data_IF_540138282087
#
_entry.id   IF_540138282087
#
_cell.length_a   1.000
_cell.length_b   1.000
_cell.length_c   1.000
_cell.angle_alpha   90.00
_cell.angle_beta   90.00
_cell.angle_gamma   90.00
#
_symmetry.space_group_name_H-M   'P 1'
#
loop_
_entity.id
_entity.type
_entity.pdbx_description
1 polymer ?
#
# COMPACT_ATOMS: atom_id res chain seq x y z
N UNK A 1 -65.57 -25.54 -26.96
CA UNK A 1 -64.59 -25.80 -26.34
C UNK A 1 -63.74 -24.73 -26.65
N UNK A 2 -63.27 -23.92 -25.26
CA UNK A 2 -62.42 -22.53 -25.63
C UNK A 2 -61.13 -23.26 -24.51
N UNK A 3 -60.51 -23.09 -25.33
CA UNK A 3 -59.01 -23.34 -25.02
C UNK A 3 -58.21 -21.92 -24.37
N UNK A 4 -57.85 -21.42 -23.36
CA UNK A 4 -57.50 -20.67 -22.51
C UNK A 4 -55.65 -20.93 -22.70
N UNK A 5 -54.89 -20.15 -23.34
CA UNK A 5 -54.10 -19.34 -23.57
C UNK A 5 -53.69 -19.04 -21.95
N UNK A 6 -52.64 -19.56 -21.20
CA UNK A 6 -52.07 -19.10 -20.06
C UNK A 6 -50.39 -18.04 -20.49
N UNK A 7 -50.35 -16.79 -20.13
CA UNK A 7 -49.39 -15.66 -20.26
C UNK A 7 -48.20 -17.04 -19.51
N UNK A 8 -46.94 -16.50 -20.58
CA UNK A 8 -45.76 -17.30 -19.63
C UNK A 8 -45.34 -15.77 -19.06
N UNK A 9 -44.75 -16.07 -17.35
CA UNK A 9 -44.27 -15.12 -17.44
C UNK A 9 -42.62 -15.08 -17.50
N UNK A 10 -42.05 -14.79 -18.08
CA UNK A 10 -40.30 -14.39 -18.44
C UNK A 10 -39.97 -13.69 -17.08
N UNK A 11 -39.04 -14.83 -16.18
CA UNK A 11 -38.70 -14.26 -14.95
C UNK A 11 -37.22 -13.88 -15.93
N UNK A 12 -36.77 -12.74 -15.95
CA UNK A 12 -35.68 -12.05 -15.92
C UNK A 12 -34.83 -12.05 -14.56
N UNK A 13 -34.51 -13.35 -13.98
CA UNK A 13 -33.07 -13.10 -13.40
C UNK A 13 -31.86 -12.47 -13.81
N UNK A 14 -32.20 -11.00 -13.51
CA UNK A 14 -30.40 -10.73 -13.60
C UNK A 14 -29.73 -11.94 -12.67
N UNK A 15 -28.45 -12.66 -13.43
CA UNK A 15 -27.67 -13.42 -13.12
C UNK A 15 -27.07 -12.00 -12.29
N UNK A 16 -26.91 -12.37 -10.69
CA UNK A 16 -26.30 -11.53 -9.86
C UNK A 16 -24.92 -12.02 -10.05
N UNK A 17 -23.99 -10.77 -10.74
CA UNK A 17 -22.58 -10.93 -10.91
C UNK A 17 -22.07 -11.47 -9.64
N UNK A 18 -20.81 -12.13 -9.44
CA UNK A 18 -20.56 -12.61 -8.31
C UNK A 18 -19.29 -11.57 -8.21
N UNK A 19 -19.24 -10.97 -7.04
CA UNK A 19 -18.57 -9.96 -7.02
C UNK A 19 -17.28 -10.65 -6.49
N UNK A 20 -16.13 -9.70 -7.38
CA UNK A 20 -14.58 -10.03 -7.06
C UNK A 20 -14.74 -9.26 -5.66
N UNK A 21 -13.34 -10.15 -4.87
CA UNK A 21 -12.10 -9.89 -4.15
C UNK A 21 -11.31 -8.79 -3.90
N UNK A 22 -11.04 -8.42 -3.06
CA UNK A 22 -9.97 -7.17 -3.63
C UNK A 22 -10.62 -5.77 -3.02
N UNK A 23 -9.77 -5.16 -2.82
CA UNK A 23 -9.56 -3.27 -2.54
C UNK A 23 -9.23 -2.40 -4.00
N UNK A 24 -9.91 -1.48 -4.04
CA UNK A 24 -8.94 -0.12 -4.68
C UNK A 24 -10.18 -1.32 -6.39
N UNK A 25 -8.76 -0.59 -7.67
CA UNK A 25 -9.52 -1.32 -8.82
C UNK A 25 -8.95 -2.16 -9.18
N UNK A 26 -10.03 -3.15 -9.82
CA UNK A 26 -9.45 -4.25 -9.87
C UNK A 26 -10.32 -5.36 -11.30
N UNK A 27 -9.36 -4.92 -12.10
CA UNK A 27 -9.12 -5.28 -13.45
C UNK A 27 -10.14 -6.85 -13.55
N UNK A 28 -10.32 -7.00 -14.94
CA UNK A 28 -11.62 -8.04 -15.73
C UNK A 28 -11.68 -8.07 -16.75
N UNK A 29 -11.92 -9.24 -17.48
CA UNK A 29 -12.50 -9.24 -18.73
C UNK A 29 -13.69 -8.36 -19.51
N UNK A 30 -14.53 -7.99 -18.46
CA UNK A 30 -15.47 -7.17 -18.58
C UNK A 30 -15.68 -5.66 -18.41
N UNK A 31 -14.54 -5.43 -17.69
CA UNK A 31 -14.17 -3.61 -17.17
C UNK A 31 -13.24 -3.78 -16.01
N UNK A 32 -13.96 -2.77 -15.25
CA UNK A 32 -12.88 -2.89 -14.13
C UNK A 32 -14.25 -3.08 -12.67
N UNK A 33 -13.88 -4.01 -11.96
CA UNK A 33 -14.91 -3.01 -10.19
C UNK A 33 -13.51 -3.26 -9.48
N UNK A 34 -14.71 -1.68 -8.61
CA UNK A 34 -13.72 -0.89 -7.66
C UNK A 34 -14.75 -1.27 -6.30
N UNK A 35 -14.09 -1.20 -5.08
CA UNK A 35 -13.87 -1.66 -3.71
C UNK A 35 -13.30 -0.64 -2.91
N UNK A 36 -14.27 0.08 -1.80
CA UNK A 36 -13.44 1.22 -1.42
C UNK A 36 -13.98 1.14 0.39
N UNK A 37 -13.31 1.09 1.24
CA UNK A 37 -14.38 1.69 2.76
C UNK A 37 -14.18 3.03 2.92
N UNK A 38 -15.99 3.46 3.05
CA UNK A 38 -16.03 4.85 3.54
C UNK A 38 -16.91 5.48 4.08
N UNK A 39 -16.97 4.56 5.76
CA UNK A 39 -18.12 4.16 5.79
C UNK A 39 -18.94 5.08 7.12
N UNK A 40 -18.93 6.24 6.85
CA UNK A 40 -19.46 7.54 6.50
C UNK A 40 -19.91 8.26 5.92
N UNK A 41 -19.84 7.53 4.19
CA UNK A 41 -20.51 8.20 3.27
C UNK A 41 -22.08 8.10 3.36
N UNK A 42 -22.13 8.85 2.80
CA UNK A 42 -24.11 8.58 2.08
C UNK A 42 -24.44 8.08 0.84
N UNK A 43 -22.99 8.48 0.06
CA UNK A 43 -23.05 7.93 -1.82
C UNK A 43 -20.89 8.02 -2.08
N UNK A 44 -21.36 7.40 -2.71
CA UNK A 44 -19.60 7.01 -3.09
C UNK A 44 -19.79 6.62 -4.98
N UNK A 45 -18.92 7.45 -5.71
CA UNK A 45 -19.09 6.82 -7.26
C UNK A 45 -17.63 7.24 -7.41
N UNK A 46 -17.71 5.99 -8.69
CA UNK A 46 -16.06 6.23 -9.46
C UNK A 46 -16.03 7.61 -10.45
N UNK A 47 -15.52 7.79 -10.27
CA UNK A 47 -15.33 9.28 -11.30
C UNK A 47 -13.42 8.80 -12.22
N UNK A 48 -13.58 8.97 -13.47
CA UNK A 48 -12.60 8.87 -13.89
C UNK A 48 -12.83 9.02 -15.72
N UNK A 49 -11.65 8.90 -16.25
CA UNK A 49 -11.47 8.74 -17.88
C UNK A 49 -12.58 8.66 -18.69
N UNK A 50 -13.47 7.14 -17.99
CA UNK A 50 -14.14 6.37 -18.98
C UNK A 50 -15.39 6.69 -18.58
N UNK A 51 -16.05 8.17 -17.53
CA UNK A 51 -17.39 8.70 -17.50
C UNK A 51 -17.23 9.71 -17.67
N UNK A 52 -15.99 10.48 -17.97
CA UNK A 52 -15.81 12.12 -18.24
C UNK A 52 -16.30 13.11 -16.86
N UNK A 53 -15.20 12.21 -15.40
CA UNK A 53 -15.38 12.30 -14.54
C UNK A 53 -16.76 13.17 -13.52
N UNK A 54 -18.06 12.27 -14.31
CA UNK A 54 -19.07 12.28 -13.76
C UNK A 54 -19.45 11.38 -12.67
N UNK A 55 -19.57 12.07 -11.43
CA UNK A 55 -20.04 11.73 -9.94
C UNK A 55 -21.31 11.04 -10.24
N UNK A 56 -21.99 11.37 -11.20
CA UNK A 56 -23.77 10.64 -11.46
C UNK A 56 -23.90 9.40 -11.73
N UNK A 57 -22.94 9.04 -12.58
CA UNK A 57 -22.52 7.96 -13.28
C UNK A 57 -22.31 6.82 -12.61
N UNK A 58 -21.14 6.40 -12.68
CA UNK A 58 -20.98 5.24 -11.77
C UNK A 58 -20.87 4.96 -10.07
N UNK A 59 -22.43 4.92 -9.75
CA UNK A 59 -22.65 5.83 -8.39
C UNK A 59 -22.29 3.33 -7.80
N UNK A 60 -21.61 3.29 -6.65
CA UNK A 60 -21.10 2.39 -5.89
C UNK A 60 -22.39 1.72 -5.04
N UNK A 61 -22.65 0.74 -4.91
CA UNK A 61 -23.52 0.49 -3.99
C UNK A 61 -22.86 -0.16 -2.88
N UNK A 62 -23.26 0.34 -1.42
CA UNK A 62 -22.94 -0.34 0.16
C UNK A 62 -23.07 -2.00 0.07
N UNK A 63 -21.75 -2.50 0.50
CA UNK A 63 -21.97 -3.91 1.18
C UNK A 63 -22.17 -3.97 2.55
N UNK A 64 -22.33 -2.60 3.22
CA UNK A 64 -22.05 -2.81 4.34
C UNK A 64 -20.84 -2.79 5.05
N UNK A 65 -20.61 -2.75 6.69
CA UNK A 65 -19.59 -2.28 7.46
C UNK A 65 -18.89 -0.88 6.70
N UNK A 66 -19.41 -0.75 6.04
CA UNK A 66 -18.86 0.96 5.22
C UNK A 66 -17.92 0.46 3.76
N UNK A 67 -18.51 -0.62 3.87
CA UNK A 67 -17.42 -1.01 2.22
C UNK A 67 -18.79 -0.55 0.82
N UNK A 68 -18.03 -0.37 -0.10
CA UNK A 68 -18.86 0.22 -1.23
C UNK A 68 -18.24 -0.54 -2.21
N UNK A 69 -19.13 -1.34 -3.19
CA UNK A 69 -18.50 -1.75 -4.45
C UNK A 69 -19.54 -0.74 -5.72
N UNK A 70 -18.64 -1.41 -6.82
CA UNK A 70 -19.42 -0.79 -8.31
C UNK A 70 -18.44 -1.71 -9.22
N UNK A 71 -19.01 -2.04 -10.21
CA UNK A 71 -18.23 -2.28 -11.58
C UNK A 71 -18.46 -1.52 -12.70
N UNK A 72 -17.23 -1.90 -13.71
CA UNK A 72 -17.63 -0.21 -14.60
C UNK A 72 -17.20 -1.23 -15.29
N UNK A 73 -18.35 -1.45 -16.49
CA UNK A 73 -17.51 -1.91 -18.00
C UNK A 73 -16.77 -1.53 -18.85
N UNK A 74 -16.79 0.32 -18.86
CA UNK A 74 -16.63 0.94 -19.64
C UNK A 74 -15.20 1.61 -19.45
N UNK A 75 -14.83 1.39 -17.72
CA UNK A 75 -13.30 1.34 -17.41
C UNK A 75 -12.20 0.27 -17.58
N UNK A 76 -10.90 0.51 -18.01
CA UNK A 76 -10.31 -0.34 -18.50
C UNK A 76 -8.25 0.48 -17.80
N UNK A 77 -7.49 -0.86 -17.91
CA UNK A 77 -6.51 -0.65 -17.73
C UNK A 77 -5.66 0.71 -18.52
N UNK A 78 -4.74 1.73 -17.51
CA UNK A 78 -3.95 3.03 -18.07
C UNK A 78 -5.11 4.03 -17.98
N UNK A 79 -6.16 3.83 -17.42
CA UNK A 79 -7.28 5.10 -17.40
C UNK A 79 -6.83 6.06 -15.83
N UNK A 80 -6.96 7.20 -15.50
CA UNK A 80 -7.10 7.66 -14.50
C UNK A 80 -8.69 7.59 -14.08
N UNK A 81 -8.44 7.59 -12.61
CA UNK A 81 -9.42 7.40 -11.93
C UNK A 81 -9.81 8.40 -10.19
N UNK A 82 -10.72 8.39 -9.52
CA UNK A 82 -10.86 9.10 -7.89
C UNK A 82 -12.12 7.93 -7.45
N UNK A 83 -11.99 8.24 -6.18
CA UNK A 83 -13.66 7.81 -5.85
C UNK A 83 -14.28 9.16 -5.14
N UNK A 84 -15.69 9.79 -5.90
CA UNK A 84 -16.48 10.44 -5.40
C UNK A 84 -17.00 10.35 -4.14
N UNK A 85 -16.93 11.16 -3.11
CA UNK A 85 -17.45 10.73 -1.57
C UNK A 85 -18.76 11.77 -1.31
N UNK A 86 -19.41 11.61 -0.71
CA UNK A 86 -20.39 12.37 -0.46
C UNK A 86 -20.51 12.17 1.38
N UNK A 87 -20.57 13.27 1.67
CA UNK A 87 -21.22 13.00 3.34
C UNK A 87 -21.57 13.98 3.75
N UNK A 88 -22.95 14.14 3.93
CA UNK A 88 -24.13 15.09 4.57
C UNK A 88 -24.12 16.41 2.98
N UNK A 89 -23.69 17.43 3.56
CA UNK A 89 -23.60 18.47 2.44
C UNK A 89 -21.96 18.71 1.54
N UNK A 90 -21.49 17.84 2.01
CA UNK A 90 -19.68 17.60 1.44
C UNK A 90 -19.43 16.58 0.22
N UNK A 91 -19.19 17.03 -0.87
CA UNK A 91 -18.38 16.42 -1.42
C UNK A 91 -16.95 15.99 -1.87
N UNK A 92 -16.23 15.01 -1.60
CA UNK A 92 -14.79 15.22 -1.74
C UNK A 92 -14.39 14.23 -2.83
N UNK A 93 -13.42 14.68 -3.55
CA UNK A 93 -12.77 13.59 -4.63
C UNK A 93 -11.39 13.31 -4.32
N UNK A 94 -11.22 11.99 -3.64
CA UNK A 94 -10.18 11.03 -3.16
C UNK A 94 -9.57 10.08 -4.04
N UNK A 95 -8.17 10.25 -4.34
CA UNK A 95 -7.36 9.20 -4.68
C UNK A 95 -7.84 7.91 -4.20
N UNK A 96 -7.94 6.63 -4.70
CA UNK A 96 -8.02 5.26 -4.15
C UNK A 96 -6.64 4.83 -3.20
N UNK A 97 -6.96 4.77 -1.75
CA UNK A 97 -6.12 4.46 -0.99
C UNK A 97 -5.44 3.12 -1.31
N UNK A 98 -5.70 2.60 -1.80
CA UNK A 98 -5.49 1.04 -3.03
C UNK A 98 -4.40 0.95 -4.14
N UNK A 99 -4.72 2.45 -4.82
CA UNK A 99 -4.31 2.77 -6.26
C UNK A 99 -2.91 2.05 -5.86
N UNK A 100 -2.21 1.38 -6.98
CA UNK A 100 -1.03 0.37 -7.14
C UNK A 100 0.25 1.89 -8.25
N UNK A 101 -0.70 2.75 -8.47
CA UNK A 101 0.15 3.90 -9.17
C UNK A 101 -1.04 4.87 -9.34
N UNK A 102 -0.42 6.32 -9.56
CA UNK A 102 -0.92 7.27 -9.15
C UNK A 102 -0.01 8.23 -10.55
N UNK A 103 -0.40 9.42 -10.83
CA UNK A 103 0.00 10.35 -11.64
C UNK A 103 0.43 11.14 -10.97
N UNK A 104 0.84 11.80 -9.67
CA UNK A 104 1.62 12.48 -8.83
C UNK A 104 0.97 12.35 -7.47
N UNK A 105 1.54 12.79 -6.27
CA UNK A 105 0.82 12.87 -4.91
C UNK A 105 -0.79 13.46 -4.30
N UNK A 106 -0.96 14.59 -5.71
CA UNK A 106 -1.93 15.09 -5.38
C UNK A 106 -2.90 14.72 -7.02
N UNK A 107 -2.58 14.08 -8.09
CA UNK A 107 -3.34 13.71 -9.20
C UNK A 107 -4.26 12.78 -8.81
N UNK A 108 -4.28 11.73 -9.93
CA UNK A 108 -5.30 10.17 -9.57
C UNK A 108 -5.10 9.31 -9.68
N UNK A 109 -5.46 8.44 -8.78
CA UNK A 109 -5.19 6.53 -9.53
C UNK A 109 -5.35 6.40 -11.10
N UNK A 110 -4.46 5.48 -11.29
CA UNK A 110 -4.44 5.00 -12.55
C UNK A 110 -4.83 3.56 -12.40
N UNK A 111 -5.95 2.99 -13.24
CA UNK A 111 -6.33 1.88 -13.48
C UNK A 111 -4.90 0.59 -13.72
N UNK A 112 -4.37 0.24 -12.66
CA UNK A 112 -2.98 -0.46 -12.99
C UNK A 112 -3.46 -2.23 -12.92
N UNK A 113 -2.69 -2.89 -13.82
CA UNK A 113 -3.22 -4.48 -13.69
C UNK A 113 -1.71 -5.04 -13.58
N UNK A 114 -1.75 -5.63 -12.37
CA UNK A 114 -0.66 -5.77 -11.49
C UNK A 114 0.29 -7.40 -11.88
N UNK A 115 -0.23 -8.20 -13.32
CA UNK A 115 0.17 -8.64 -13.98
C UNK A 115 1.70 -8.32 -14.63
N UNK A 116 2.52 -9.67 -13.89
CA UNK A 116 4.11 -9.10 -14.66
C UNK A 116 4.71 -10.25 -14.77
N UNK A 117 5.47 -10.68 -15.79
CA UNK A 117 6.51 -11.77 -16.32
C UNK A 117 7.66 -11.73 -15.29
N UNK A 118 7.91 -12.46 -14.29
CA UNK A 118 9.09 -12.66 -13.53
C UNK A 118 9.30 -13.55 -14.06
N UNK A 119 9.05 -14.50 -15.18
CA UNK A 119 9.33 -15.67 -15.97
C UNK A 119 10.12 -16.79 -14.76
N UNK A 120 11.56 -17.37 -14.88
CA UNK A 120 12.17 -17.84 -14.33
C UNK A 120 12.87 -17.37 -12.78
N UNK A 121 12.25 -16.63 -11.92
CA UNK A 121 12.96 -15.82 -10.78
C UNK A 121 12.77 -16.51 -9.95
N UNK A 122 13.64 -17.57 -9.81
CA UNK A 122 13.77 -18.49 -8.51
C UNK A 122 14.85 -18.12 -7.45
N UNK A 123 14.81 -16.33 -7.19
CA UNK A 123 15.87 -16.19 -5.98
C UNK A 123 15.86 -16.49 -4.91
N UNK A 124 16.90 -16.68 -4.36
CA UNK A 124 17.04 -17.21 -3.22
C UNK A 124 17.47 -16.22 -2.09
N UNK A 125 17.22 -15.34 -1.32
CA UNK A 125 17.94 -15.08 0.23
C UNK A 125 19.00 -15.61 0.75
N UNK A 126 20.46 -14.49 0.75
CA UNK A 126 21.33 -15.58 0.98
C UNK A 126 21.37 -15.54 2.60
N UNK A 127 21.98 -16.95 2.85
CA UNK A 127 21.86 -17.28 4.63
C UNK A 127 22.22 -15.80 5.48
N UNK A 128 21.59 -15.42 6.76
CA UNK A 128 21.30 -14.59 7.43
C UNK A 128 23.05 -14.19 7.63
N UNK A 129 23.69 -14.89 8.03
CA UNK A 129 25.37 -14.90 8.21
C UNK A 129 25.98 -14.84 7.12
N UNK A 130 25.82 -14.34 6.25
CA UNK A 130 26.49 -13.93 5.13
C UNK A 130 25.84 -12.95 4.24
N UNK A 131 24.99 -11.75 4.87
CA UNK A 131 24.24 -10.72 4.28
C UNK A 131 24.98 -9.27 4.68
N UNK A 132 25.30 -8.89 3.44
CA UNK A 132 26.04 -7.60 3.46
C UNK A 132 24.73 -6.34 2.69
N UNK A 133 24.59 -5.59 3.67
CA UNK A 133 23.25 -4.49 2.95
C UNK A 133 24.17 -3.35 2.70
N UNK A 134 23.66 -2.98 1.74
CA UNK A 134 23.69 -1.42 1.03
C UNK A 134 22.45 -0.96 1.26
N UNK A 135 22.18 0.01 2.26
CA UNK A 135 21.38 1.07 1.77
C UNK A 135 21.26 2.20 0.65
N UNK A 136 20.00 2.26 0.06
CA UNK A 136 20.58 3.27 -0.97
C UNK A 136 18.73 4.33 -1.64
N UNK A 137 19.11 5.40 -1.60
CA UNK A 137 17.71 5.91 -2.00
C UNK A 137 18.00 6.35 -3.36
N UNK A 138 17.03 5.47 -4.20
CA UNK A 138 16.65 5.50 -5.38
C UNK A 138 16.67 7.45 -6.24
N UNK A 139 16.22 8.33 -5.55
CA UNK A 139 16.21 9.48 -6.54
C UNK A 139 17.87 10.57 -6.08
N UNK A 140 18.81 9.95 -5.53
CA UNK A 140 20.15 10.14 -5.19
C UNK A 140 21.44 9.82 -5.39
N UNK A 141 21.19 8.17 -5.61
CA UNK A 141 22.13 7.38 -5.66
C UNK A 141 22.34 7.22 -7.28
N UNK A 142 22.17 7.38 -8.02
CA UNK A 142 22.54 7.61 -9.86
C UNK A 142 21.68 8.40 -10.12
N UNK A 143 21.90 9.49 -11.47
CA UNK A 143 21.07 10.18 -12.13
C UNK A 143 22.14 10.20 -13.35
N UNK A 144 20.91 10.04 -14.66
CA UNK A 144 21.45 10.42 -15.86
C UNK A 144 21.08 11.77 -16.24
N UNK A 145 20.26 12.56 -15.76
CA UNK A 145 19.77 13.41 -15.49
C UNK A 145 19.71 14.74 -14.74
N UNK A 146 21.25 15.35 -14.62
CA UNK A 146 21.08 16.35 -13.39
C UNK A 146 19.89 17.16 -13.02
N UNK A 147 18.76 17.44 -13.84
CA UNK A 147 17.80 17.80 -13.36
C UNK A 147 16.72 16.91 -12.88
N UNK A 148 16.61 16.25 -12.72
CA UNK A 148 15.51 15.22 -12.42
C UNK A 148 16.05 14.06 -11.17
N UNK A 149 15.16 14.01 -10.16
CA UNK A 149 15.64 12.33 -9.77
C UNK A 149 16.05 11.66 -10.03
N UNK A 150 16.70 10.35 -9.52
CA UNK A 150 17.87 9.24 -10.46
C UNK A 150 15.88 8.52 -9.83
N UNK A 151 16.42 7.40 -11.14
CA UNK A 151 14.86 6.13 -11.68
C UNK A 151 15.44 4.82 -10.56
N UNK A 152 14.61 4.13 -10.76
CA UNK A 152 14.94 2.32 -11.12
C UNK A 152 15.92 2.36 -11.49
N UNK A 153 15.57 2.48 -13.24
CA UNK A 153 16.36 2.08 -14.56
C UNK A 153 18.15 2.88 -14.28
N UNK A 154 18.39 4.13 -13.40
CA UNK A 154 19.62 4.93 -13.15
C UNK A 154 20.01 3.91 -12.02
N UNK A 155 19.79 3.46 -10.99
CA UNK A 155 19.82 2.78 -9.85
C UNK A 155 20.94 1.61 -10.65
N UNK A 156 20.03 0.62 -11.39
CA UNK A 156 20.42 -0.47 -12.29
C UNK A 156 21.81 -0.32 -12.86
N UNK A 157 22.38 0.77 -13.45
CA UNK A 157 23.71 1.21 -13.79
C UNK A 157 25.05 0.80 -12.64
N UNK A 158 24.57 1.27 -11.67
CA UNK A 158 25.77 0.89 -10.62
C UNK A 158 25.31 -0.66 -9.87
N UNK A 159 24.54 -1.34 -10.33
CA UNK A 159 24.70 -2.60 -9.41
C UNK A 159 25.89 -3.57 -9.71
N UNK A 160 26.64 -3.19 -10.78
CA UNK A 160 28.42 -4.06 -11.47
C UNK A 160 29.02 -3.35 -9.65
N UNK A 161 28.86 -2.26 -9.55
CA UNK A 161 29.92 -1.90 -9.03
C UNK A 161 29.58 -1.82 -7.45
N UNK A 162 28.37 -2.27 -6.78
CA UNK A 162 28.04 -2.55 -5.32
C UNK A 162 28.30 -4.30 -5.40
N UNK A 163 28.36 -5.19 -6.40
CA UNK A 163 28.56 -6.77 -6.27
C UNK A 163 30.48 -7.09 -6.28
N UNK A 164 31.16 -5.79 -6.92
CA UNK A 164 32.38 -5.58 -6.47
C UNK A 164 33.11 -5.57 -5.07
N UNK A 165 31.87 -5.09 -4.61
CA UNK A 165 31.98 -3.92 -2.86
C UNK A 165 31.88 -5.46 -2.31
N UNK A 166 30.95 -6.75 -2.57
CA UNK A 166 30.44 -7.64 -2.00
C UNK A 166 29.44 -7.59 -0.96
N UNK A 167 28.92 -6.32 -1.83
CA UNK A 167 26.86 -6.47 -1.60
C UNK A 167 26.33 -7.68 -2.01
N UNK A 168 25.22 -8.12 -1.46
CA UNK A 168 24.39 -9.06 -1.68
C UNK A 168 22.61 -9.01 -1.41
N UNK A 169 22.36 -8.08 -0.79
CA UNK A 169 21.08 -6.70 -0.41
C UNK A 169 21.45 -5.76 -0.13
N UNK A 170 20.15 -5.14 -1.16
CA UNK A 170 20.22 -3.82 -1.41
C UNK A 170 18.77 -3.36 -0.92
N UNK A 171 18.87 -2.41 0.35
CA UNK A 171 17.91 -1.70 1.17
C UNK A 171 17.68 -0.97 0.89
N UNK A 172 16.25 -0.52 0.09
CA UNK A 172 15.49 0.50 -0.51
C UNK A 172 15.38 1.46 0.32
N UNK A 173 15.41 2.51 0.86
CA UNK A 173 14.28 3.60 1.55
C UNK A 173 13.41 3.83 0.83
N UNK A 174 12.42 4.21 1.50
CA UNK A 174 10.92 4.33 1.06
C UNK A 174 10.29 4.77 -0.62
N UNK A 175 9.97 4.16 -1.11
CA UNK A 175 9.60 4.55 -2.77
C UNK A 175 8.09 4.42 -2.74
N UNK A 176 6.99 4.17 -1.81
CA UNK A 176 5.80 4.62 -1.73
C UNK A 176 5.72 5.98 -2.26
N UNK A 177 4.26 6.34 -2.98
CA UNK A 177 4.19 8.12 -3.82
C UNK A 177 4.46 8.71 -2.25
N UNK A 178 5.25 10.29 -2.23
CA UNK A 178 5.34 11.02 -1.28
C UNK A 178 4.99 12.56 -1.95
N UNK A 179 4.49 13.28 -1.48
CA UNK A 179 4.43 14.91 -1.66
C UNK A 179 6.16 15.41 -2.12
N UNK A 180 5.79 16.00 -3.46
CA UNK A 180 6.06 16.37 -4.88
C UNK A 180 7.54 15.37 -5.39
N UNK A 181 8.39 15.72 -5.69
CA UNK A 181 9.55 14.64 -6.28
C UNK A 181 11.17 14.49 -5.53
N UNK A 182 11.06 15.17 -4.37
CA UNK A 182 12.25 15.26 -4.07
C UNK A 182 12.15 14.75 -2.81
N UNK A 183 11.94 13.97 -1.84
CA UNK A 183 11.83 13.50 -0.54
C UNK A 183 13.21 12.15 -0.41
N UNK A 184 13.41 11.71 0.85
CA UNK A 184 14.06 10.75 1.25
C UNK A 184 12.61 9.10 1.17
N UNK A 185 11.27 9.69 1.19
CA UNK A 185 9.94 9.23 0.96
C UNK A 185 9.56 8.60 2.42
N UNK A 186 9.77 9.16 3.49
CA UNK A 186 9.70 9.08 4.69
C UNK A 186 8.45 10.35 5.01
N UNK A 187 7.50 10.02 4.29
CA UNK A 187 6.32 11.10 4.54
C UNK A 187 5.49 10.82 3.22
N UNK A 188 4.91 9.78 3.42
CA UNK A 188 4.40 8.59 2.64
C UNK A 188 2.97 9.45 2.23
N UNK A 189 2.67 9.53 1.11
CA UNK A 189 0.69 10.30 0.68
C UNK A 189 0.31 8.87 0.04
N UNK A 190 0.54 8.04 -0.72
CA UNK A 190 -0.21 6.83 -0.76
C UNK A 190 0.68 5.46 -0.99
N UNK A 191 0.21 4.85 0.11
CA UNK A 191 1.12 3.27 0.25
C UNK A 191 1.23 2.62 -0.44
N UNK A 192 0.55 2.74 -1.06
CA UNK A 192 0.40 1.06 -2.19
C UNK A 192 0.78 1.38 -3.76
N UNK A 193 1.21 3.30 -3.67
CA UNK A 193 1.54 3.00 -4.90
C UNK A 193 3.24 3.62 -4.62
N UNK A 194 3.99 2.90 -5.86
CA UNK A 194 5.23 3.25 -6.42
C UNK A 194 5.29 4.72 -6.94
N UNK A 195 6.40 5.66 -6.20
CA UNK A 195 7.05 7.01 -6.57
C UNK A 195 6.78 6.79 -8.23
N UNK A 196 6.04 7.79 -8.76
CA UNK A 196 6.05 8.08 -9.92
C UNK A 196 7.53 8.83 -10.90
N UNK A 197 7.93 9.75 -9.88
CA UNK A 197 9.05 9.99 -10.80
C UNK A 197 10.18 9.18 -11.02
N UNK A 198 10.43 7.74 -9.89
CA UNK A 198 11.47 6.55 -9.99
C UNK A 198 10.61 6.33 -11.09
N UNK A 199 9.90 6.45 -11.69
CA UNK A 199 9.13 5.08 -13.02
C UNK A 199 8.23 4.42 -12.54
N UNK A 200 7.30 4.22 -11.36
CA UNK A 200 6.61 3.73 -10.70
C UNK A 200 6.72 2.35 -10.82
N UNK A 201 5.45 1.94 -10.90
CA UNK A 201 5.49 0.11 -10.45
C UNK A 201 6.42 -1.15 -11.41
N UNK A 202 6.10 -0.93 -12.13
CA UNK A 202 6.36 -1.98 -13.23
C UNK A 202 8.34 -1.51 -13.17
N UNK A 203 8.78 -0.53 -13.37
CA UNK A 203 9.82 0.16 -13.37
C UNK A 203 10.31 -0.58 -11.92
N UNK A 204 9.93 -0.61 -10.98
CA UNK A 204 10.53 -1.32 -9.61
C UNK A 204 10.34 -2.99 -9.90
N UNK A 205 9.23 -3.49 -10.83
CA UNK A 205 9.10 -4.83 -10.84
C UNK A 205 10.74 -5.47 -11.59
N UNK A 206 10.90 -4.24 -12.59
CA UNK A 206 12.19 -4.19 -13.55
C UNK A 206 13.39 -4.32 -12.72
N UNK A 207 13.50 -3.37 -11.56
CA UNK A 207 14.49 -3.52 -11.00
C UNK A 207 14.81 -4.54 -10.01
N UNK A 208 13.93 -5.23 -9.19
CA UNK A 208 13.74 -6.34 -8.36
C UNK A 208 14.09 -7.39 -9.66
N UNK A 209 13.73 -7.73 -10.53
CA UNK A 209 13.98 -8.84 -11.16
C UNK A 209 15.42 -8.94 -11.94
N UNK A 210 16.13 -7.71 -12.36
CA UNK A 210 17.50 -7.35 -12.41
C UNK A 210 18.23 -7.51 -11.78
N UNK A 211 18.09 -7.32 -10.24
CA UNK A 211 18.77 -7.13 -9.09
C UNK A 211 18.57 -8.55 -8.91
N UNK A 212 17.65 -9.52 -8.88
CA UNK A 212 17.69 -11.29 -8.87
C UNK A 212 19.01 -11.68 -9.25
N UNK A 213 18.43 -10.85 -10.88
CA UNK A 213 19.29 -12.11 -12.00
C UNK A 213 20.84 -11.91 -11.41
N UNK A 214 21.49 -10.67 -10.55
CA UNK A 214 22.70 -10.29 -10.34
C UNK A 214 23.03 -10.52 -8.84
N UNK A 215 22.03 -11.39 -8.51
CA UNK A 215 22.54 -11.65 -7.22
C UNK A 215 22.23 -11.25 -6.05
N UNK A 216 21.65 -10.06 -6.31
CA UNK A 216 20.87 -9.14 -4.68
C UNK A 216 19.64 -9.30 -4.25
N UNK A 217 19.38 -9.73 -3.01
CA UNK A 217 18.40 -9.44 -2.75
C UNK A 217 17.57 -7.85 -2.39
N UNK A 218 16.66 -7.79 -2.33
CA UNK A 218 16.14 -6.78 -2.25
C UNK A 218 14.81 -6.31 -1.51
N UNK A 219 15.39 -5.75 0.09
CA UNK A 219 14.69 -5.42 1.57
C UNK A 219 13.86 -3.90 0.92
N UNK A 220 12.72 -3.86 0.92
CA UNK A 220 11.92 -2.60 1.02
C UNK A 220 11.24 -2.18 2.19
N UNK A 221 11.68 -0.38 2.33
CA UNK A 221 11.67 0.11 3.96
C UNK A 221 10.14 0.70 3.95
N UNK A 222 9.82 0.09 4.82
CA UNK A 222 8.39 0.89 4.95
C UNK A 222 7.89 1.77 6.18
N UNK A 223 6.60 2.76 5.87
CA UNK A 223 6.41 3.58 6.71
C UNK A 223 5.39 3.34 7.58
N UNK A 224 5.27 2.80 8.69
CA UNK A 224 3.83 3.02 9.04
C UNK A 224 3.61 3.49 10.42
N UNK A 225 4.25 3.45 10.81
CA UNK A 225 4.47 4.73 12.06
C UNK A 225 3.54 5.79 12.00
N UNK A 226 3.74 6.06 10.68
CA UNK A 226 3.20 7.52 10.54
C UNK A 226 2.83 7.72 8.87
N UNK A 227 1.84 8.67 8.47
CA UNK A 227 1.81 8.84 7.22
C UNK A 227 2.08 10.26 6.90
N UNK A 228 2.32 10.44 5.34
CA UNK A 228 2.64 12.00 5.06
C UNK A 228 1.66 13.79 5.85
N UNK A 229 1.87 13.92 6.22
CA UNK A 229 1.18 15.14 6.68
C UNK A 229 0.20 16.26 5.41
N UNK A 230 1.67 16.17 4.38
CA UNK A 230 1.24 17.01 3.14
C UNK A 230 0.55 15.66 1.92
N UNK A 231 -0.39 16.77 1.10
CA UNK A 231 -1.02 15.64 0.07
C UNK A 231 -1.91 14.59 0.43
N UNK A 232 -2.02 14.15 1.42
CA UNK A 232 -2.48 13.09 2.10
C UNK A 232 -4.11 12.89 1.93
N UNK A 233 -4.63 12.71 0.69
CA UNK A 233 -6.01 12.30 0.75
C UNK A 233 -6.83 11.57 2.03
N UNK A 234 -6.12 10.65 2.47
CA UNK A 234 -6.49 9.59 3.60
C UNK A 234 -6.87 10.92 4.40
N UNK A 235 -6.14 11.84 5.02
CA UNK A 235 -7.15 12.41 5.45
C UNK A 235 -8.03 13.04 5.42
N UNK A 236 -8.96 12.63 6.77
CA UNK A 236 -10.85 12.62 6.95
C UNK A 236 -11.29 12.14 5.70
N UNK A 237 -10.47 11.23 5.18
CA UNK A 237 -10.81 10.19 3.84
C UNK A 237 -12.63 10.45 3.47
N UNK A 238 -13.46 10.00 4.49
CA UNK A 238 -14.42 10.19 4.30
C UNK A 238 -15.72 11.38 4.82
N UNK A 239 -14.81 12.48 5.08
CA UNK A 239 -15.19 13.48 5.01
C UNK A 239 -15.37 13.65 7.17
N UNK A 240 -15.05 12.03 7.69
CA UNK A 240 -15.98 12.19 9.02
C UNK A 240 -14.21 12.41 10.01
N UNK A 241 -14.74 12.91 11.04
CA UNK A 241 -13.16 13.18 11.89
C UNK A 241 -13.86 13.21 13.74
N UNK A 242 -12.88 12.65 14.76
CA UNK A 242 -13.37 13.82 15.43
C UNK A 242 -12.03 13.96 16.17
N UNK A 243 -12.27 14.99 17.15
CA UNK A 243 -11.19 16.09 18.30
C UNK A 243 -10.29 16.75 16.67
N UNK A 244 -10.42 17.15 15.82
CA UNK A 244 -10.03 17.56 14.88
C UNK A 244 -8.81 16.98 14.50
N UNK A 245 -8.92 15.30 14.53
CA UNK A 245 -7.73 14.52 14.11
C UNK A 245 -8.06 13.89 12.29
N UNK A 246 -7.32 13.07 12.11
CA UNK A 246 -7.31 12.14 10.45
C UNK A 246 -8.57 11.82 10.43
N UNK A 247 -9.41 11.62 11.29
CA UNK A 247 -10.77 10.21 10.89
C UNK A 247 -10.20 8.99 10.75
N UNK A 248 -11.23 8.01 9.93
CA UNK A 248 -11.25 6.79 9.22
C UNK A 248 -10.00 5.90 9.49
N UNK A 249 -8.77 6.20 9.10
CA UNK A 249 -7.69 5.76 9.16
C UNK A 249 -6.64 5.73 9.99
N UNK A 250 -6.90 7.04 10.91
CA UNK A 250 -5.86 7.60 12.07
C UNK A 250 -6.59 7.42 13.66
N UNK A 251 -5.84 7.35 14.19
CA UNK A 251 -6.38 7.90 15.85
C UNK A 251 -6.85 9.27 16.04
N UNK A 252 -8.12 8.97 16.48
CA UNK A 252 -8.61 10.66 16.79
C UNK A 252 -8.47 11.63 18.38
N UNK A 253 -7.67 10.43 18.70
CA UNK A 253 -6.98 10.88 20.28
C UNK A 253 -5.31 11.16 20.47
N UNK A 254 -5.16 11.19 21.61
CA UNK A 254 -3.83 11.84 21.59
C UNK A 254 -2.62 10.49 21.23
N UNK A 255 -3.22 9.63 20.79
CA UNK A 255 -2.04 8.55 19.77
C UNK A 255 -2.19 9.17 18.59
N UNK A 256 -3.05 9.63 18.24
CA UNK A 256 -2.56 10.28 16.87
C UNK A 256 -0.71 11.23 16.53
N UNK A 257 -0.37 11.77 17.76
CA UNK A 257 0.88 12.18 17.49
C UNK A 257 1.73 11.63 17.23
N UNK A 258 2.63 11.94 16.65
CA UNK A 258 4.24 11.73 16.11
C UNK A 258 4.84 13.00 15.94
N UNK A 259 6.58 12.36 16.02
CA UNK A 259 7.46 14.40 15.80
C UNK A 259 6.57 14.54 13.84
N UNK A 260 6.30 13.99 13.25
CA UNK A 260 6.29 14.09 11.85
C UNK A 260 4.76 14.56 11.70
N UNK A 261 3.74 14.51 12.25
CA UNK A 261 2.62 15.35 12.18
C UNK A 261 1.10 13.92 13.31
N UNK A 262 0.22 14.49 13.26
CA UNK A 262 -0.53 13.75 14.00
C UNK A 262 -1.60 13.06 13.20
N UNK A 263 -1.09 11.50 12.11
CA UNK A 263 -0.55 10.65 11.28
C UNK A 263 -0.66 9.82 11.50
N UNK A 264 -0.60 8.93 12.97
CA UNK A 264 -0.25 8.17 13.02
C UNK A 264 -1.99 6.63 12.73
N UNK A 265 -1.05 6.09 11.99
CA UNK A 265 -2.76 5.05 11.76
C UNK A 265 -3.49 4.77 12.89
N UNK A 266 -4.06 4.08 12.87
CA UNK A 266 -4.93 3.20 14.11
C UNK A 266 -5.30 2.35 14.19
N UNK A 267 -3.86 1.45 14.74
CA UNK A 267 -3.62 0.25 14.84
C UNK A 267 -4.94 -0.90 15.30
N UNK A 268 -5.86 -0.34 16.11
CA UNK A 268 -6.87 -0.49 16.74
C UNK A 268 -8.24 -0.98 15.79
N UNK A 269 -8.04 -0.42 14.78
CA UNK A 269 -9.04 -0.68 13.56
C UNK A 269 -8.60 -1.59 12.50
N UNK A 270 -10.05 -2.80 12.61
CA UNK A 270 -9.43 -3.80 11.65
C UNK A 270 -9.34 -3.48 10.32
N UNK A 271 -9.68 -2.40 9.64
CA UNK A 271 -9.95 -2.30 8.29
C UNK A 271 -8.15 -0.80 8.34
N UNK A 272 -7.69 -0.33 9.31
CA UNK A 272 -6.68 -0.42 9.17
C UNK A 272 -4.93 -1.00 9.18
N UNK A 273 -5.48 -2.28 10.02
CA UNK A 273 -4.65 -2.94 10.45
C UNK A 273 -4.84 -3.75 8.94
N UNK A 274 -6.07 -4.42 8.22
CA UNK A 274 -5.43 -5.23 7.31
C UNK A 274 -5.23 -4.22 5.75
N UNK A 275 -5.70 -2.96 5.81
CA UNK A 275 -4.62 -2.00 4.77
C UNK A 275 -3.50 -1.96 5.29
N UNK A 276 -2.84 -2.03 6.50
CA UNK A 276 -1.24 -1.97 6.48
C UNK A 276 -0.78 -3.73 5.96
N UNK A 277 -1.63 -4.77 6.60
CA UNK A 277 -1.11 -6.00 6.08
C UNK A 277 -1.34 -5.89 4.96
N UNK A 278 -2.08 -5.57 3.84
CA UNK A 278 -2.48 -6.11 2.49
C UNK A 278 -1.42 -5.04 2.09
N UNK A 279 -1.06 -4.13 2.49
CA UNK A 279 0.55 -3.51 2.01
C UNK A 279 1.92 -4.09 2.24
N UNK A 280 2.06 -4.74 3.18
CA UNK A 280 3.30 -5.21 3.77
C UNK A 280 3.09 -6.58 2.57
N UNK A 281 2.39 -7.25 2.78
CA UNK A 281 2.39 -8.91 1.22
C UNK A 281 2.07 -8.21 0.25
N UNK A 282 1.81 -6.87 -0.41
CA UNK A 282 1.98 -6.34 -1.56
C UNK A 282 3.39 -6.46 -1.97
N UNK A 283 4.25 -5.64 -1.20
CA UNK A 283 5.84 -5.74 -1.79
C UNK A 283 6.50 -7.53 -1.91
N UNK A 284 6.06 -8.36 -0.74
CA UNK A 284 6.24 -9.46 -1.21
C UNK A 284 5.85 -10.54 -2.02
N UNK A 285 4.53 -10.18 -2.17
CA UNK A 285 3.63 -10.89 -3.66
C UNK A 285 3.59 -10.81 -4.98
N UNK A 286 3.67 -9.45 -4.81
CA UNK A 286 3.41 -8.68 -6.51
C UNK A 286 4.63 -7.86 -6.60
N UNK A 287 5.61 -7.78 -5.98
CA UNK A 287 7.04 -6.98 -6.39
C UNK A 287 8.36 -8.04 -5.94
N UNK A 288 7.62 -8.81 -5.86
CA UNK A 288 8.88 -10.41 -5.30
C UNK A 288 10.22 -9.86 -3.98
N UNK A 289 9.59 -8.50 -3.26
CA UNK A 289 10.95 -8.20 -2.31
C UNK A 289 11.66 -9.63 -1.53
N UNK A 290 12.79 -9.47 -0.93
CA UNK A 290 13.17 -10.02 -0.29
C UNK A 290 12.38 -9.87 1.46
N UNK A 291 12.17 -8.55 1.67
CA UNK A 291 12.24 -8.60 3.03
C UNK A 291 11.30 -7.14 3.50
N UNK A 292 11.24 -6.87 4.40
CA UNK A 292 10.59 -5.14 4.72
C UNK A 292 11.48 -4.99 5.95
N UNK A 293 12.13 -3.87 6.12
CA UNK A 293 12.51 -2.92 6.73
C UNK A 293 11.26 -1.91 7.69
N UNK A 294 11.31 -1.82 8.32
CA UNK A 294 9.84 -1.22 9.12
C UNK A 294 10.86 0.15 9.74
N UNK A 295 10.43 1.43 9.58
CA UNK A 295 10.29 2.52 10.11
C UNK A 295 10.30 3.09 11.37
N UNK A 296 11.17 2.76 12.41
CA UNK A 296 11.09 4.09 13.42
C UNK A 296 9.50 2.92 14.23
N UNK A 297 9.82 1.75 14.57
CA UNK A 297 8.94 0.87 15.02
C UNK A 297 8.32 1.29 17.01
N UNK A 298 9.37 2.06 17.22
CA UNK A 298 9.48 2.58 18.74
C UNK A 298 7.79 3.58 18.23
N UNK A 299 7.81 4.05 17.75
CA UNK A 299 6.60 5.31 17.11
C UNK A 299 5.15 4.21 17.03
N UNK A 300 5.60 2.83 16.52
CA UNK A 300 4.73 1.95 16.30
C UNK A 300 3.50 1.48 17.46
N UNK A 301 4.78 1.28 18.57
CA UNK A 301 4.54 0.75 19.61
C UNK A 301 4.28 1.41 20.87
N UNK A 302 4.57 2.58 20.98
CA UNK A 302 4.74 3.75 22.03
C UNK A 302 4.14 4.93 21.29
N UNK A 303 3.41 5.55 22.31
CA UNK A 303 3.43 7.33 21.89
C UNK A 303 4.54 8.29 21.61
N UNK A 304 5.21 8.15 22.57
CA UNK A 304 6.57 9.16 22.30
C UNK A 304 7.90 8.52 21.90
N UNK A 305 7.75 7.40 21.30
CA UNK A 305 9.09 6.85 20.91
C UNK A 305 9.99 6.22 21.42
N UNK A 306 9.70 6.50 23.01
CA UNK A 306 10.85 5.83 24.16
C UNK A 306 9.55 5.18 25.18
N UNK A 307 10.57 4.54 25.91
CA UNK A 307 9.41 3.59 26.80
C UNK A 307 8.92 2.25 26.55
N UNK A 308 8.05 1.57 26.77
CA UNK A 308 7.42 0.34 26.91
C UNK A 308 5.93 0.89 26.59
N UNK A 309 5.24 -0.38 25.61
CA UNK A 309 4.23 -0.50 24.63
C UNK A 309 2.62 0.15 25.39
N UNK A 310 3.21 1.40 25.24
CA UNK A 310 1.65 2.45 25.48
C UNK A 310 0.68 2.12 24.14
N UNK A 311 1.07 1.39 23.00
CA UNK A 311 0.08 1.01 22.28
C UNK A 311 0.17 -0.46 21.71
N UNK A 312 -0.47 -0.97 22.61
CA UNK A 312 -0.93 -2.57 22.52
C UNK A 312 -1.42 -3.05 21.00
N UNK A 313 -2.39 -2.34 20.48
CA UNK A 313 -2.43 -2.49 19.21
C UNK A 313 -1.02 -2.53 18.06
N UNK A 314 -0.25 -1.71 18.25
CA UNK A 314 1.07 -1.58 17.41
C UNK A 314 1.58 -2.84 17.59
N UNK A 315 1.72 -3.39 18.58
CA UNK A 315 2.51 -4.20 18.58
C UNK A 315 1.84 -5.55 18.68
N UNK A 316 0.57 -5.64 18.68
CA UNK A 316 -0.30 -6.78 17.96
C UNK A 316 -0.17 -6.55 16.46
N UNK A 317 -0.02 -5.10 15.73
CA UNK A 317 0.27 -5.51 14.27
C UNK A 317 1.16 -5.95 14.03
N UNK A 318 2.09 -5.77 14.11
CA UNK A 318 3.85 -6.20 14.64
C UNK A 318 3.69 -7.47 14.09
N UNK A 319 3.54 -8.00 15.28
CA UNK A 319 3.11 -9.60 15.65
C UNK A 319 2.38 -10.27 14.83
N UNK A 320 1.13 -9.76 14.45
CA UNK A 320 0.25 -10.45 13.51
C UNK A 320 0.71 -10.36 11.39
N UNK A 321 1.69 -9.37 11.43
CA UNK A 321 2.14 -9.52 10.14
C UNK A 321 3.22 -10.30 9.88
N UNK A 322 4.31 -10.16 10.82
CA UNK A 322 5.07 -10.62 10.86
C UNK A 322 5.06 -12.22 10.75
N UNK A 323 4.59 -12.88 11.44
CA UNK A 323 3.92 -14.24 11.75
C UNK A 323 3.25 -14.80 10.32
N UNK A 324 2.39 -14.17 9.92
CA UNK A 324 1.33 -14.26 8.96
C UNK A 324 2.62 -14.49 7.71
N UNK A 325 3.67 -13.14 7.35
CA UNK A 325 4.73 -13.08 6.47
C UNK A 325 5.66 -14.26 6.43
N UNK A 326 6.24 -14.47 7.73
CA UNK A 326 7.01 -15.41 7.98
C UNK A 326 6.46 -17.14 7.64
N UNK A 327 5.05 -16.91 7.60
CA UNK A 327 4.37 -18.34 7.24
C UNK A 327 4.39 -18.56 5.80
N UNK A 328 4.25 -17.17 4.88
CA UNK A 328 3.83 -17.57 3.94
C UNK A 328 5.16 -17.37 2.94
N UNK A 329 6.10 -16.73 3.48
CA UNK A 329 7.11 -16.38 2.64
C UNK A 329 8.33 -16.84 4.00
N UNK A 330 8.98 -17.99 4.04
CA UNK A 330 9.85 -18.33 5.18
C UNK A 330 11.34 -17.74 5.20
N UNK A 331 11.84 -17.37 3.51
CA UNK A 331 13.36 -16.59 3.96
C UNK A 331 12.79 -15.25 3.23
N UNK A 332 11.96 -14.63 3.71
CA UNK A 332 11.85 -12.88 3.94
C UNK A 332 12.90 -12.63 5.16
N UNK A 333 13.34 -11.44 4.89
CA UNK A 333 13.89 -10.51 5.97
C UNK A 333 12.62 -9.65 6.29
N UNK A 334 12.84 -9.68 7.61
CA UNK A 334 11.91 -8.72 9.09
C UNK A 334 12.89 -7.62 9.66
N UNK A 335 13.36 -6.46 9.71
CA UNK A 335 13.95 -5.57 9.77
C UNK A 335 13.20 -5.08 11.17
N UNK A 336 13.73 -4.63 12.22
CA UNK A 336 13.27 -3.23 12.65
C UNK A 336 14.18 -2.24 13.43
N UNK A 337 13.90 -1.41 12.77
CA UNK A 337 14.05 0.23 13.21
C UNK A 337 13.67 0.66 14.39
N UNK A 338 13.99 0.52 15.93
CA UNK A 338 13.62 0.42 17.44
C UNK A 338 14.38 1.94 17.89
N UNK A 339 15.63 1.65 18.08
CA UNK A 339 16.50 2.32 18.36
C UNK A 339 16.39 2.83 19.59
N UNK A 340 15.47 1.70 20.49
CA UNK A 340 15.37 1.58 22.23
C UNK A 340 15.70 0.66 22.33
N UNK A 341 16.38 -0.56 21.80
CA UNK A 341 17.27 -1.89 21.95
C UNK A 341 16.15 -2.59 22.90
N UNK A 342 14.79 -3.15 22.47
CA UNK A 342 14.16 -3.82 23.19
C UNK A 342 13.84 -5.50 22.32
N UNK A 343 14.26 -6.17 23.36
CA UNK A 343 15.23 -7.31 23.14
C UNK A 343 14.03 -8.30 22.38
N UNK A 344 12.49 -7.86 22.92
CA UNK A 344 11.31 -8.35 22.50
C UNK A 344 11.05 -8.13 20.76
N UNK A 345 11.81 -7.27 19.84
CA UNK A 345 11.36 -7.63 18.52
C UNK A 345 11.70 -8.70 18.15
N UNK A 346 12.68 -9.02 18.86
CA UNK A 346 13.50 -10.45 17.52
C UNK A 346 13.66 -11.78 18.40
N UNK A 347 12.65 -11.67 19.49
CA UNK A 347 11.49 -12.67 19.96
C UNK A 347 11.17 -13.84 19.50
N UNK A 348 10.24 -14.90 19.10
CA UNK A 348 9.59 -15.95 18.65
C UNK A 348 8.34 -15.02 19.31
N UNK A 349 7.06 -15.17 18.14
CA UNK A 349 5.58 -15.14 19.08
C UNK A 349 5.14 -15.59 19.91
N UNK A 350 5.19 -17.04 20.12
CA UNK A 350 4.81 -17.70 20.89
C UNK A 350 5.35 -17.70 22.19
N UNK A 351 6.36 -16.77 22.18
CA UNK A 351 6.84 -16.11 23.74
C UNK A 351 6.71 -14.75 23.96
N UNK A 352 5.91 -13.72 23.02
CA UNK A 352 5.56 -12.94 23.24
C UNK A 352 5.99 -11.49 22.48
N UNK A 353 7.10 -11.87 21.41
CA UNK A 353 7.82 -11.18 20.65
C UNK A 353 7.70 -10.52 19.59
N UNK A 354 7.67 -9.51 18.81
CA UNK A 354 7.21 -9.19 17.63
C UNK A 354 7.77 -10.17 16.06
N UNK A 355 8.50 -11.49 16.49
CA UNK A 355 9.08 -11.90 15.21
C UNK A 355 10.13 -11.38 14.41
N UNK A 356 10.30 -10.40 14.53
CA UNK A 356 11.73 -9.38 13.51
C UNK A 356 12.87 -10.36 13.33
N UNK A 357 13.23 -10.85 12.46
CA UNK A 357 14.37 -11.25 12.30
C UNK A 357 15.47 -10.74 12.62
N UNK A 358 16.09 -9.42 12.60
CA UNK A 358 16.67 -8.66 13.38
C UNK A 358 16.40 -6.84 13.46
N UNK A 359 17.14 -6.42 14.53
CA UNK A 359 17.00 -4.55 14.80
C UNK A 359 18.10 -4.01 14.42
#
# INVERSE_FOLDING_TARGET
MSIATSPSTSSNAKAEQTKLTGMGAIPHENGVAFRVWAPHANQVSVIGDFNNWSGDLDQMTAEGNGYWYGNVSSASVGQGYKFQITNGDQVFDRIDPYAREVTNSVGEGIIYDSAYDWADDDFQMPPHNEIVIYEMHIGTFHRSDDDQPGSFEDALMRLPHLKQLGVNVLQIMPVSEFAGDLSWGYNPAHIFAVESAYGGPDALKDFVKKAHAEGFAVVMDVVYNHFGPSDLDLWRFDGWSENDKGGIYFYNDHRSSTPWGDTRPDYGRGEVRQFIYDNAKMWLEDFHVDGLRYDMTAYIRTISGIGDDDISEGWGLMQWINRDLAEQFPNCLLVAEDLQKNNWLTKPHDHGGAGFSTQ
#
